data_IF_175466489446
#
_entry.id   IF_175466489446
#
_cell.length_a   1.000
_cell.length_b   1.000
_cell.length_c   1.000
_cell.angle_alpha   90.00
_cell.angle_beta   90.00
_cell.angle_gamma   90.00
#
_symmetry.space_group_name_H-M   'P 1'
#
loop_
_entity.id
_entity.type
_entity.pdbx_description
1 polymer ?
#
# COMPACT_ATOMS: atom_id res chain seq x y z
N UNK A 1 9.24 -21.52 -14.47
CA UNK A 1 9.77 -20.40 -13.41
C UNK A 1 11.13 -20.52 -14.28
N UNK A 2 11.42 -19.08 -14.54
CA UNK A 2 12.76 -18.34 -15.12
C UNK A 2 13.25 -18.19 -14.18
N UNK A 3 14.85 -18.44 -15.03
CA UNK A 3 16.66 -19.22 -13.97
C UNK A 3 16.78 -17.26 -14.23
N UNK A 4 16.33 -16.48 -13.50
CA UNK A 4 16.90 -15.33 -13.29
C UNK A 4 18.49 -14.73 -12.75
N UNK A 5 19.02 -14.53 -13.22
CA UNK A 5 20.77 -13.60 -12.55
C UNK A 5 20.80 -12.59 -11.16
N UNK A 6 20.41 -12.37 -10.34
CA UNK A 6 20.44 -11.04 -9.53
C UNK A 6 22.00 -10.33 -9.27
N UNK A 7 22.17 -9.21 -9.24
CA UNK A 7 23.46 -8.10 -8.85
C UNK A 7 23.26 -8.18 -7.56
N UNK A 8 24.32 -7.98 -7.13
CA UNK A 8 24.81 -7.48 -5.76
C UNK A 8 25.20 -6.08 -6.07
N UNK A 9 24.78 -4.87 -5.49
CA UNK A 9 25.32 -3.53 -5.39
C UNK A 9 25.47 -3.88 -4.27
N UNK A 10 27.16 -3.49 -3.77
CA UNK A 10 28.02 -3.19 -2.64
C UNK A 10 27.85 -1.47 -2.01
N UNK A 11 27.78 -0.80 -0.98
CA UNK A 11 27.53 0.29 -0.91
C UNK A 11 28.96 0.75 -1.80
N UNK A 12 29.79 0.53 -1.85
CA UNK A 12 31.34 1.18 -2.70
C UNK A 12 31.50 0.27 -4.01
N UNK A 13 31.58 0.97 -5.54
CA UNK A 13 32.09 1.08 -6.67
C UNK A 13 32.48 -0.43 -7.46
N UNK A 14 31.61 -1.52 -7.13
CA UNK A 14 31.50 -2.94 -8.01
C UNK A 14 29.76 -3.37 -7.87
N UNK A 15 29.64 -3.29 -8.64
CA UNK A 15 28.23 -4.77 -9.03
C UNK A 15 28.75 -5.90 -9.32
N UNK A 16 28.29 -6.57 -8.76
CA UNK A 16 28.79 -7.98 -8.96
C UNK A 16 27.42 -8.24 -9.37
N UNK A 17 27.55 -9.40 -10.46
CA UNK A 17 26.48 -10.30 -11.00
C UNK A 17 26.72 -11.60 -10.14
N UNK A 18 25.96 -12.24 -9.78
CA UNK A 18 25.21 -13.56 -9.00
C UNK A 18 24.59 -14.40 -9.57
N UNK A 19 25.39 -15.77 -9.63
CA UNK A 19 24.77 -16.83 -10.03
C UNK A 19 24.91 -17.88 -9.70
N UNK A 20 25.40 -17.93 -8.22
CA UNK A 20 25.48 -19.13 -7.46
C UNK A 20 24.12 -19.08 -6.73
N UNK A 21 23.41 -20.35 -6.94
CA UNK A 21 22.28 -20.25 -5.75
C UNK A 21 22.21 -19.88 -4.56
N UNK A 22 23.22 -20.70 -3.80
CA UNK A 22 23.33 -19.93 -1.99
C UNK A 22 24.06 -18.74 -2.26
N UNK A 23 24.06 -18.30 -3.20
CA UNK A 23 24.60 -16.56 -2.49
C UNK A 23 23.09 -16.00 -3.04
N UNK A 24 22.52 -16.07 -4.30
CA UNK A 24 21.08 -16.18 -4.71
C UNK A 24 20.20 -15.63 -3.15
N UNK A 25 20.36 -17.03 -2.48
CA UNK A 25 19.03 -17.00 -1.74
C UNK A 25 19.84 -15.90 -0.43
N UNK A 26 20.92 -16.16 -0.18
CA UNK A 26 21.96 -15.05 1.06
C UNK A 26 21.43 -13.95 0.51
N UNK A 27 21.67 -13.46 -0.57
CA UNK A 27 21.45 -12.12 -1.25
C UNK A 27 20.02 -11.58 -0.82
N UNK A 28 18.88 -12.30 -0.98
CA UNK A 28 17.60 -12.38 -0.65
C UNK A 28 17.53 -12.19 0.86
N UNK A 29 17.49 -13.48 1.64
CA UNK A 29 17.93 -13.13 2.43
C UNK A 29 17.83 -11.58 3.57
N UNK A 30 19.42 -11.08 3.22
CA UNK A 30 20.37 -10.00 3.01
C UNK A 30 19.13 -8.44 2.95
N UNK A 31 18.91 -8.73 1.96
CA UNK A 31 17.85 -7.60 1.53
C UNK A 31 16.25 -7.48 2.21
N UNK A 32 15.64 -8.42 2.51
CA UNK A 32 14.34 -8.57 3.07
C UNK A 32 14.81 -8.50 4.59
N UNK A 33 15.66 -9.04 5.38
CA UNK A 33 15.84 -8.65 7.01
C UNK A 33 16.54 -7.21 7.02
N UNK A 34 16.68 -6.72 6.25
CA UNK A 34 16.89 -4.89 5.59
C UNK A 34 16.13 -4.09 5.82
N UNK A 35 14.71 -4.92 4.56
CA UNK A 35 13.95 -3.74 4.63
C UNK A 35 12.60 -3.89 5.56
N UNK A 36 12.60 -4.93 6.19
CA UNK A 36 11.79 -4.92 6.96
C UNK A 36 12.09 -5.04 8.53
N UNK A 37 13.41 -4.56 8.51
CA UNK A 37 14.32 -4.16 9.92
C UNK A 37 13.42 -3.11 10.79
N UNK A 38 13.10 -3.60 12.12
CA UNK A 38 12.45 -2.52 12.73
C UNK A 38 13.41 -1.09 13.14
N UNK A 39 13.31 0.03 12.90
CA UNK A 39 13.86 0.88 12.96
C UNK A 39 14.25 1.02 14.65
N UNK A 40 15.37 1.11 15.58
CA UNK A 40 15.37 1.15 16.95
C UNK A 40 14.83 2.56 17.73
N UNK A 41 14.43 3.16 17.54
CA UNK A 41 13.83 4.60 17.80
C UNK A 41 12.46 4.67 18.74
N UNK A 42 11.99 3.56 19.06
CA UNK A 42 10.48 3.88 19.35
C UNK A 42 10.26 2.33 20.56
N UNK A 43 10.28 2.29 21.72
CA UNK A 43 9.26 1.24 22.51
C UNK A 43 8.23 1.27 22.88
N UNK A 44 7.83 0.56 22.27
CA UNK A 44 6.23 0.09 22.39
C UNK A 44 5.49 -0.17 23.81
N UNK A 45 5.25 1.62 23.89
CA UNK A 45 4.75 1.97 25.64
C UNK A 45 3.28 1.98 25.63
N UNK A 46 2.53 1.03 24.87
CA UNK A 46 1.16 1.17 25.17
C UNK A 46 0.77 0.13 26.09
N UNK A 47 0.95 0.20 27.09
CA UNK A 47 -0.27 -1.44 28.38
C UNK A 47 -1.42 -0.09 28.16
N UNK A 48 -2.48 -0.11 27.44
CA UNK A 48 -3.84 0.43 27.08
C UNK A 48 -4.80 -0.73 27.52
N UNK A 49 -4.75 -1.07 29.08
CA UNK A 49 -5.97 -1.82 29.44
C UNK A 49 -7.40 -1.60 28.99
N UNK A 50 -8.65 -2.64 28.12
CA UNK A 50 -9.20 -2.27 27.30
C UNK A 50 -10.33 -2.78 28.39
N UNK A 51 -11.18 -0.80 28.35
CA UNK A 51 -12.13 -1.11 29.08
C UNK A 51 -13.43 -1.79 28.72
N UNK A 52 -14.81 -2.54 29.00
CA UNK A 52 -15.67 -3.53 28.27
C UNK A 52 -16.25 -2.91 27.84
N UNK A 53 -16.58 -1.28 27.52
CA UNK A 53 -17.42 -0.52 26.32
C UNK A 53 -16.70 -0.23 25.36
N UNK A 54 -15.78 -1.08 24.74
CA UNK A 54 -15.04 -0.70 23.65
C UNK A 54 -14.94 -2.11 22.78
N UNK A 55 -15.63 -2.68 23.13
CA UNK A 55 -15.79 -4.04 22.38
C UNK A 55 -16.54 -4.72 21.39
N UNK A 56 -15.87 -4.82 20.36
CA UNK A 56 -16.79 -4.94 19.07
C UNK A 56 -17.63 -6.33 19.11
N UNK A 57 -18.75 -6.40 19.00
CA UNK A 57 -19.42 -7.45 18.19
C UNK A 57 -18.61 -8.85 18.50
N UNK A 58 -18.91 -10.37 19.04
CA UNK A 58 -18.55 -11.28 18.71
C UNK A 58 -18.74 -11.90 17.15
N UNK A 59 -17.46 -12.39 16.28
CA UNK A 59 -17.88 -13.06 15.28
C UNK A 59 -19.38 -13.37 15.32
N UNK A 60 -20.10 -13.78 14.24
CA UNK A 60 -20.87 -14.58 13.48
C UNK A 60 -20.49 -15.89 12.80
N UNK A 61 -20.81 -17.07 13.21
CA UNK A 61 -20.58 -18.03 11.89
C UNK A 61 -20.87 -17.67 10.20
N UNK A 62 -21.54 -16.88 9.86
CA UNK A 62 -22.16 -16.34 8.57
C UNK A 62 -21.26 -14.98 8.39
N UNK A 63 -20.55 -14.30 8.47
CA UNK A 63 -18.86 -13.89 8.53
C UNK A 63 -17.92 -14.69 8.21
N UNK A 64 -18.38 -16.00 8.98
CA UNK A 64 -17.07 -17.22 8.48
C UNK A 64 -17.25 -17.68 7.22
N UNK A 65 -18.87 -18.14 6.96
CA UNK A 65 -19.16 -18.31 6.03
C UNK A 65 -18.67 -17.70 4.57
N UNK A 66 -19.26 -16.93 4.71
CA UNK A 66 -18.96 -15.49 3.65
C UNK A 66 -17.88 -14.83 3.27
N UNK A 67 -16.96 -15.05 4.31
CA UNK A 67 -15.26 -15.17 4.32
C UNK A 67 -14.61 -15.92 3.71
N UNK A 68 -15.03 -17.48 3.82
CA UNK A 68 -14.38 -18.28 3.20
C UNK A 68 -15.11 -18.34 1.69
N UNK A 69 -16.59 -18.49 0.97
CA UNK A 69 -17.06 -18.68 0.20
C UNK A 69 -16.20 -17.38 -0.57
N UNK A 70 -15.74 -15.88 -0.12
CA UNK A 70 -15.49 -15.05 -1.04
C UNK A 70 -13.78 -14.97 -1.28
N UNK A 71 -13.12 -15.91 -0.87
CA UNK A 71 -11.96 -16.39 -1.07
C UNK A 71 -11.72 -17.15 -2.89
N UNK A 72 -10.95 -16.28 -3.69
CA UNK A 72 -10.78 -17.27 -4.85
C UNK A 72 -10.15 -18.75 -4.60
N UNK A 73 -10.77 -19.33 -5.50
CA UNK A 73 -9.82 -20.62 -5.88
C UNK A 73 -8.25 -20.69 -6.66
N UNK A 74 -7.75 -21.84 -7.16
CA UNK A 74 -6.80 -21.90 -7.73
C UNK A 74 -5.61 -21.36 -7.45
N UNK A 75 -5.55 -20.68 -5.99
CA UNK A 75 -4.46 -20.13 -5.33
C UNK A 75 -3.15 -20.73 -4.36
N UNK A 76 -2.03 -20.29 -4.43
CA UNK A 76 -1.00 -20.96 -3.76
C UNK A 76 -1.48 -20.69 -2.29
N UNK A 77 -1.26 -22.04 -1.90
CA UNK A 77 -1.23 -21.73 -0.34
C UNK A 77 -0.10 -21.15 0.38
N UNK A 78 0.05 -21.20 1.65
CA UNK A 78 0.61 -20.15 2.54
C UNK A 78 1.37 -21.70 2.42
N UNK A 79 2.41 -21.19 3.74
CA UNK A 79 3.24 -22.02 4.72
C UNK A 79 2.85 -23.54 5.22
N UNK A 80 1.93 -23.50 5.08
CA UNK A 80 0.86 -24.77 5.66
C UNK A 80 0.57 -25.59 4.56
N UNK A 81 0.60 -25.28 3.42
CA UNK A 81 0.56 -26.11 2.17
C UNK A 81 -1.12 -26.83 2.09
N UNK A 82 -2.11 -25.75 3.03
CA UNK A 82 -3.08 -26.01 2.97
C UNK A 82 -4.01 -25.25 1.59
N UNK A 83 -4.83 -25.25 0.45
CA UNK A 83 -5.10 -25.00 -0.14
C UNK A 83 -6.42 -24.74 0.23
N UNK A 84 -6.99 -24.29 -0.74
CA UNK A 84 -8.71 -23.32 0.07
C UNK A 84 -9.85 -23.94 -0.43
N UNK A 85 -9.20 -25.27 -1.39
CA UNK A 85 -10.59 -26.25 -2.13
C UNK A 85 -10.47 -27.08 -1.02
N UNK A 86 -9.52 -27.64 -0.28
CA UNK A 86 -10.38 -28.50 0.86
C UNK A 86 -11.08 -28.21 1.98
N UNK A 87 -11.24 -26.95 2.35
CA UNK A 87 -11.95 -26.36 2.77
C UNK A 87 -13.40 -25.71 2.28
N UNK A 88 -13.65 -25.57 1.34
CA UNK A 88 -14.73 -25.86 0.25
C UNK A 88 -15.28 -27.18 -0.02
N UNK A 89 -14.60 -28.10 0.16
CA UNK A 89 -15.02 -29.67 -0.02
C UNK A 89 -15.32 -30.05 1.73
N UNK A 90 -14.91 -29.59 2.89
CA UNK A 90 -15.19 -30.03 3.74
C UNK A 90 -16.50 -28.85 4.28
N UNK A 91 -17.21 -27.73 3.66
CA UNK A 91 -18.35 -27.28 3.62
C UNK A 91 -18.34 -26.59 4.74
N UNK A 92 -19.64 -27.02 5.80
CA UNK A 92 -20.35 -26.78 7.06
C UNK A 92 -19.12 -26.95 8.25
N UNK A 93 -18.56 -28.41 8.18
CA UNK A 93 -17.59 -28.59 9.19
C UNK A 93 -16.45 -27.55 9.03
N UNK A 94 -15.99 -27.27 7.69
CA UNK A 94 -14.76 -26.10 7.92
C UNK A 94 -15.38 -24.84 8.55
N UNK A 95 -16.46 -24.58 7.96
CA UNK A 95 -16.92 -23.00 8.05
C UNK A 95 -16.49 -23.42 10.04
N UNK A 96 -17.85 -24.46 10.68
CA UNK A 96 -17.76 -24.79 12.64
C UNK A 96 -15.93 -24.51 13.16
N UNK A 97 -15.15 -25.05 12.60
CA UNK A 97 -13.46 -25.16 13.07
C UNK A 97 -13.00 -23.97 13.04
N UNK A 98 -13.32 -22.99 11.47
CA UNK A 98 -12.71 -21.73 11.31
C UNK A 98 -13.79 -20.57 12.36
N UNK A 99 -14.90 -21.32 12.84
CA UNK A 99 -15.32 -19.92 13.52
C UNK A 99 -14.86 -20.40 14.95
N UNK A 100 -14.34 -21.21 15.40
CA UNK A 100 -14.22 -21.94 16.56
C UNK A 100 -12.75 -21.00 16.76
N UNK A 101 -11.98 -21.32 16.54
CA UNK A 101 -10.52 -20.60 16.09
C UNK A 101 -10.81 -19.47 15.83
N UNK A 102 -11.23 -18.57 15.05
CA UNK A 102 -11.74 -17.01 15.27
C UNK A 102 -12.24 -16.82 16.08
N UNK A 103 -13.32 -16.78 16.66
CA UNK A 103 -13.91 -16.95 17.79
C UNK A 103 -12.72 -16.80 19.05
N UNK A 104 -11.75 -17.73 19.44
CA UNK A 104 -10.87 -17.87 20.20
C UNK A 104 -9.83 -16.35 20.09
N UNK A 105 -9.48 -16.34 18.69
CA UNK A 105 -8.79 -15.19 18.72
C UNK A 105 -9.31 -14.12 18.85
N UNK A 106 -10.50 -13.85 18.51
CA UNK A 106 -11.32 -12.65 18.77
C UNK A 106 -11.49 -12.48 20.23
N UNK A 107 -11.68 -13.70 21.20
CA UNK A 107 -11.75 -13.32 22.73
C UNK A 107 -10.40 -12.66 23.45
N UNK A 108 -9.66 -13.90 23.10
CA UNK A 108 -8.10 -14.39 23.37
C UNK A 108 -7.17 -12.82 22.65
N UNK A 109 -7.59 -12.38 21.81
CA UNK A 109 -6.56 -11.81 20.76
C UNK A 109 -5.04 -12.46 20.20
N UNK A 110 -5.47 -13.77 20.82
CA UNK A 110 -3.84 -14.11 20.48
C UNK A 110 -3.64 -15.10 19.16
N UNK A 111 -3.23 -14.99 18.36
CA UNK A 111 -3.09 -15.44 17.27
C UNK A 111 -2.10 -17.01 17.34
N UNK A 112 -2.58 -18.19 16.58
CA UNK A 112 -1.75 -19.12 16.05
C UNK A 112 -0.34 -19.17 15.71
N UNK A 113 0.67 -19.03 16.07
CA UNK A 113 2.13 -18.47 15.44
C UNK A 113 2.10 -18.99 13.97
N UNK A 114 1.63 -20.07 13.42
CA UNK A 114 1.15 -20.68 11.58
C UNK A 114 1.09 -19.53 10.88
N UNK A 115 -0.47 -18.69 11.80
CA UNK A 115 -1.14 -17.83 10.72
C UNK A 115 -0.81 -16.29 10.86
N UNK A 116 1.17 -16.58 11.64
CA UNK A 116 1.88 -15.11 11.74
C UNK A 116 2.89 -15.36 10.74
N UNK A 117 2.95 -16.32 10.19
CA UNK A 117 3.80 -16.99 9.15
C UNK A 117 3.78 -16.61 8.04
N UNK A 118 4.39 -15.91 6.80
CA UNK A 118 4.37 -15.85 5.39
C UNK A 118 5.76 -16.45 4.62
N UNK A 119 5.54 -17.18 3.43
CA UNK A 119 6.31 -16.84 2.35
C UNK A 119 6.14 -15.76 1.26
N UNK A 120 7.14 -15.02 1.60
CA UNK A 120 7.60 -14.54 0.05
C UNK A 120 8.16 -14.83 -1.06
N UNK A 121 7.03 -14.51 -2.23
CA UNK A 121 7.56 -14.63 -2.79
C UNK A 121 8.04 -13.54 -4.04
N UNK A 122 9.40 -13.39 -4.76
CA UNK A 122 9.82 -12.47 -5.49
C UNK A 122 9.14 -12.28 -6.66
N UNK A 123 8.37 -11.70 -7.22
CA UNK A 123 8.04 -11.48 -8.18
C UNK A 123 8.42 -10.38 -9.28
N UNK A 124 8.90 -10.32 -10.50
CA UNK A 124 9.49 -9.10 -11.08
C UNK A 124 8.44 -7.98 -11.69
N UNK A 125 9.09 -6.88 -11.27
CA UNK A 125 8.10 -5.72 -11.53
C UNK A 125 7.66 -5.37 -13.15
N UNK A 126 9.23 -5.68 -13.73
CA UNK A 126 9.06 -5.92 -15.48
C UNK A 126 9.93 -6.71 -15.68
N UNK A 127 10.17 -6.74 -17.17
CA UNK A 127 10.95 -7.70 -17.60
C UNK A 127 11.92 -8.07 -17.88
N UNK A 128 12.97 -7.25 -17.00
CA UNK A 128 14.49 -7.22 -17.05
C UNK A 128 14.88 -7.16 -15.27
N UNK A 129 14.23 -7.72 -14.26
CA UNK A 129 14.75 -7.37 -13.32
C UNK A 129 15.88 -7.52 -12.44
N UNK A 130 17.25 -7.49 -12.74
CA UNK A 130 18.48 -7.36 -12.51
C UNK A 130 18.67 -7.37 -10.61
N UNK A 131 18.01 -6.61 -9.77
CA UNK A 131 18.27 -6.01 -8.66
C UNK A 131 16.81 -6.68 -8.06
N UNK A 132 17.39 -7.14 -6.65
CA UNK A 132 16.40 -7.62 -5.32
C UNK A 132 15.25 -6.28 -5.76
N UNK A 133 15.88 -4.80 -5.36
CA UNK A 133 14.52 -3.95 -5.46
C UNK A 133 13.62 -4.24 -6.72
N UNK A 134 13.98 -4.66 -7.81
CA UNK A 134 12.98 -4.33 -8.84
C UNK A 134 11.81 -5.64 -8.84
N UNK A 135 11.80 -6.50 -7.64
CA UNK A 135 10.81 -6.94 -7.52
C UNK A 135 9.64 -6.80 -6.55
N UNK A 136 8.41 -7.23 -6.14
CA UNK A 136 7.89 -6.68 -5.27
C UNK A 136 7.78 -8.64 -4.43
N UNK A 137 7.33 -8.44 -3.01
CA UNK A 137 7.76 -9.54 -2.81
C UNK A 137 6.98 -9.86 -2.10
N UNK A 138 5.63 -10.56 -2.89
CA UNK A 138 4.34 -11.20 -2.16
C UNK A 138 4.16 -12.07 -1.05
N UNK A 139 3.46 -12.05 -0.10
CA UNK A 139 2.88 -12.54 0.71
C UNK A 139 2.25 -13.82 0.72
N UNK A 140 3.03 -15.12 0.55
CA UNK A 140 1.99 -16.38 1.01
C UNK A 140 1.40 -16.79 2.55
N UNK A 141 0.15 -16.11 2.86
CA UNK A 141 -0.07 -16.41 4.12
C UNK A 141 -1.25 -17.78 4.28
N UNK A 142 -1.76 -18.34 5.05
CA UNK A 142 -2.61 -19.40 5.77
C UNK A 142 -3.69 -18.85 5.00
N UNK A 143 -4.30 -19.68 4.30
CA UNK A 143 -5.59 -19.55 4.18
C UNK A 143 -6.75 -19.67 5.13
N UNK A 144 -6.44 -20.07 6.23
CA UNK A 144 -7.64 -19.98 7.52
C UNK A 144 -7.20 -18.64 7.98
N UNK A 145 -5.59 -18.08 7.94
CA UNK A 145 -5.88 -17.06 8.29
C UNK A 145 -6.28 -15.38 7.56
N UNK A 146 -6.17 -15.85 6.05
CA UNK A 146 -7.35 -15.14 5.08
C UNK A 146 -8.29 -14.84 5.67
N UNK A 147 -9.01 -16.18 6.40
CA UNK A 147 -10.76 -15.69 7.05
C UNK A 147 -10.92 -15.12 7.63
N UNK A 148 -10.01 -14.87 8.54
CA UNK A 148 -10.15 -14.29 9.77
C UNK A 148 -9.81 -13.28 9.31
N UNK A 149 -8.88 -12.46 8.50
CA UNK A 149 -8.48 -11.15 7.99
C UNK A 149 -9.52 -10.37 7.33
N UNK A 150 -10.15 -11.21 6.27
CA UNK A 150 -11.10 -10.72 5.69
C UNK A 150 -12.18 -10.67 6.31
N UNK A 151 -12.78 -11.01 7.47
CA UNK A 151 -13.40 -10.76 8.38
C UNK A 151 -13.36 -9.62 8.91
N UNK A 152 -11.94 -9.04 9.54
CA UNK A 152 -11.18 -7.87 10.06
C UNK A 152 -11.60 -6.80 8.86
N UNK A 153 -11.30 -7.03 7.67
CA UNK A 153 -11.24 -6.20 6.80
C UNK A 153 -12.56 -5.65 6.58
N UNK A 154 -13.58 -6.46 6.74
CA UNK A 154 -15.22 -5.95 6.02
C UNK A 154 -15.64 -4.83 7.62
N UNK A 155 -14.79 -5.31 8.91
CA UNK A 155 -15.42 -4.32 10.29
C UNK A 155 -14.14 -3.27 9.98
N UNK A 156 -13.10 -3.28 9.56
CA UNK A 156 -12.44 -2.18 9.44
C UNK A 156 -13.23 -0.98 8.46
N UNK A 157 -13.61 -1.32 6.99
CA UNK A 157 -13.85 -0.81 6.05
C UNK A 157 -15.23 -0.38 6.26
N UNK A 158 -15.80 -0.69 7.77
CA UNK A 158 -17.31 0.10 7.63
C UNK A 158 -16.52 1.67 8.07
N UNK A 159 -15.68 1.70 9.09
CA UNK A 159 -14.90 2.43 10.05
C UNK A 159 -14.39 3.92 8.35
N UNK A 160 -13.46 2.88 8.00
CA UNK A 160 -12.49 3.67 6.54
C UNK A 160 -13.76 4.28 5.51
N UNK A 161 -14.97 3.71 5.29
CA UNK A 161 -16.35 4.29 4.56
C UNK A 161 -16.41 6.00 5.39
N UNK A 162 -16.54 5.99 6.35
CA UNK A 162 -16.78 7.18 7.09
C UNK A 162 -15.60 7.92 7.47
N UNK A 163 -14.35 7.84 7.41
CA UNK A 163 -13.36 8.45 7.49
C UNK A 163 -12.68 9.13 5.83
N UNK A 164 -12.61 7.70 4.94
CA UNK A 164 -11.88 8.00 3.84
C UNK A 164 -12.70 9.47 3.07
N UNK A 165 -12.10 10.60 2.43
CA UNK A 165 -13.00 11.51 1.54
C UNK A 165 -12.84 11.24 0.14
N UNK A 166 -13.36 12.01 -0.33
CA UNK A 166 -13.65 11.90 -1.93
C UNK A 166 -13.07 11.34 -3.21
N UNK A 167 -11.41 11.81 -2.97
CA UNK A 167 -10.67 12.08 -3.04
C UNK A 167 -9.69 10.96 -3.19
N UNK A 168 -10.01 10.30 -2.30
CA UNK A 168 -9.52 8.44 -2.21
C UNK A 168 -9.85 7.74 -3.31
N UNK A 169 -9.34 7.29 -4.50
CA UNK A 169 -10.53 5.81 -5.21
C UNK A 169 -9.46 4.75 -4.59
N UNK A 170 -8.54 4.76 -4.44
CA UNK A 170 -7.89 3.19 -3.99
C UNK A 170 -8.36 2.58 -3.15
N UNK A 171 -8.78 1.44 -3.42
CA UNK A 171 -9.36 0.33 -2.93
C UNK A 171 -10.81 0.40 -2.38
N UNK A 172 -11.26 1.55 -2.74
CA UNK A 172 -12.69 1.77 -2.38
C UNK A 172 -13.68 0.67 -3.32
N UNK A 173 -14.90 0.82 -2.70
CA UNK A 173 -15.88 -0.21 -3.24
C UNK A 173 -16.92 0.98 -4.59
N UNK A 174 -16.82 0.83 -5.90
CA UNK A 174 -17.57 1.57 -6.75
C UNK A 174 -16.61 2.65 -7.37
N UNK A 175 -15.18 2.80 -6.78
CA UNK A 175 -13.94 3.74 -7.70
C UNK A 175 -13.00 2.84 -8.18
N UNK A 176 -12.42 3.44 -9.24
CA UNK A 176 -11.56 3.17 -9.71
C UNK A 176 -10.45 4.11 -10.38
N UNK A 177 -9.50 3.64 -10.92
CA UNK A 177 -8.67 4.15 -11.84
C UNK A 177 -9.06 5.00 -12.85
N UNK A 178 -10.31 4.77 -13.87
CA UNK A 178 -11.20 5.51 -14.46
C UNK A 178 -11.84 6.72 -13.83
N UNK A 179 -11.66 6.72 -12.64
CA UNK A 179 -12.88 7.93 -12.58
C UNK A 179 -11.57 9.10 -12.05
N UNK A 180 -10.68 8.57 -11.67
CA UNK A 180 -9.53 9.46 -11.25
C UNK A 180 -8.63 9.92 -12.46
N UNK A 181 -8.45 9.55 -13.55
CA UNK A 181 -7.93 9.55 -15.35
C UNK A 181 -9.09 10.58 -15.34
N UNK A 182 -10.68 10.25 -15.71
CA UNK A 182 -11.62 11.27 -16.11
C UNK A 182 -11.45 12.44 -15.14
N UNK A 183 -11.62 12.24 -13.70
CA UNK A 183 -11.39 13.78 -13.30
C UNK A 183 -9.99 14.67 -13.96
N UNK A 184 -9.06 13.79 -14.02
CA UNK A 184 -7.84 14.94 -14.75
C UNK A 184 -8.19 15.19 -16.14
N UNK A 185 -8.33 14.21 -16.87
CA UNK A 185 -8.46 14.85 -18.32
C UNK A 185 -9.74 15.81 -18.34
N UNK A 186 -10.67 16.18 -17.50
CA UNK A 186 -11.89 16.81 -17.25
C UNK A 186 -11.19 18.26 -16.75
N UNK A 187 -10.39 18.04 -15.44
CA UNK A 187 -9.79 19.50 -14.98
C UNK A 187 -8.66 20.19 -16.19
N UNK A 188 -7.94 19.11 -17.12
CA UNK A 188 -7.09 19.86 -17.26
C UNK A 188 -7.89 20.94 -19.13
N UNK A 189 -8.81 20.19 -19.30
CA UNK A 189 -9.91 20.31 -20.44
C UNK A 189 -10.22 21.92 -19.75
N UNK A 190 -10.86 22.24 -18.46
CA UNK A 190 -11.61 22.95 -17.86
C UNK A 190 -11.06 24.17 -18.09
N UNK A 191 -9.22 23.80 -17.21
CA UNK A 191 -8.36 25.12 -17.37
C UNK A 191 -8.14 25.52 -18.58
N UNK A 192 -7.97 25.04 -19.64
CA UNK A 192 -8.04 25.59 -21.07
C UNK A 192 -8.85 26.01 -21.65
N UNK A 193 -10.52 25.87 -21.08
CA UNK A 193 -11.36 27.03 -21.75
C UNK A 193 -11.28 27.94 -21.20
N UNK A 194 -10.91 27.90 -19.72
CA UNK A 194 -10.41 29.54 -19.31
C UNK A 194 -9.25 29.78 -19.52
N UNK A 195 -7.88 29.46 -19.78
CA UNK A 195 -7.13 29.76 -20.57
C UNK A 195 -5.78 30.03 -19.16
N UNK A 196 -6.27 28.83 -18.03
CA UNK A 196 -5.30 29.11 -16.82
C UNK A 196 -4.81 27.57 -16.64
N UNK A 197 -3.46 27.94 -16.38
CA UNK A 197 -1.90 27.49 -15.65
C UNK A 197 -2.66 26.08 -15.11
N UNK A 198 -2.26 25.14 -15.33
CA UNK A 198 -2.18 23.92 -13.97
C UNK A 198 -0.73 22.85 -14.22
N UNK A 199 -0.47 23.24 -13.29
CA UNK A 199 0.74 22.26 -12.72
C UNK A 199 0.09 21.35 -11.71
N UNK A 200 0.87 19.78 -12.16
CA UNK A 200 0.39 19.17 -11.28
C UNK A 200 1.35 18.11 -10.67
N UNK A 201 1.88 17.52 -9.72
CA UNK A 201 3.26 16.62 -9.05
C UNK A 201 2.60 15.41 -8.72
N UNK A 202 3.28 14.22 -9.38
CA UNK A 202 2.46 13.02 -9.17
C UNK A 202 3.65 12.51 -8.18
N UNK A 203 3.06 12.11 -7.09
CA UNK A 203 4.46 11.60 -5.69
C UNK A 203 3.84 9.79 -6.01
N UNK A 204 5.32 9.38 -6.04
CA UNK A 204 5.43 8.44 -5.77
C UNK A 204 6.47 7.60 -4.20
N UNK A 205 5.97 7.13 -3.18
CA UNK A 205 6.35 6.75 -2.26
C UNK A 205 7.70 5.48 -2.36
N UNK A 206 8.70 5.73 -1.79
CA UNK A 206 9.92 5.02 -1.73
C UNK A 206 9.17 3.81 -0.84
N UNK A 207 8.78 2.32 -1.74
CA UNK A 207 8.44 1.10 -0.74
C UNK A 207 7.56 1.49 0.25
N UNK A 208 6.40 2.18 -0.28
CA UNK A 208 5.32 2.60 0.46
C UNK A 208 5.08 1.59 1.91
N UNK A 209 4.21 -0.03 1.16
CA UNK A 209 4.18 -0.76 2.09
C UNK A 209 4.90 -1.36 2.81
N UNK A 210 6.43 -1.28 2.36
CA UNK A 210 7.13 -1.98 3.10
C UNK A 210 7.99 -1.39 4.12
N UNK A 211 7.76 0.35 4.09
CA UNK A 211 8.05 1.02 5.08
C UNK A 211 7.22 1.62 6.00
N UNK A 212 5.54 0.82 6.48
CA UNK A 212 4.95 1.32 7.03
C UNK A 212 5.37 1.03 8.60
N UNK A 213 5.78 2.37 9.76
CA UNK A 213 5.62 1.40 10.59
C UNK A 213 4.28 1.47 11.91
N UNK A 214 4.96 0.07 12.37
CA UNK A 214 3.36 -0.72 13.21
C UNK A 214 3.21 0.24 14.52
N UNK A 215 4.56 1.09 15.29
CA UNK A 215 3.85 1.84 16.18
C UNK A 215 2.93 3.20 15.78
N UNK A 216 3.83 3.68 14.69
CA UNK A 216 2.89 5.04 14.25
C UNK A 216 0.96 4.52 13.72
N UNK A 217 1.30 3.44 12.66
CA UNK A 217 0.35 2.49 12.66
C UNK A 217 -0.93 2.14 13.76
N UNK A 218 -0.28 1.80 14.83
CA UNK A 218 -1.85 1.96 15.88
C UNK A 218 -1.75 3.02 16.97
N UNK A 219 -1.19 3.93 16.75
CA UNK A 219 -1.29 5.38 16.94
C UNK A 219 -2.58 6.20 15.91
N UNK A 220 -2.07 6.22 14.68
CA UNK A 220 -3.15 6.22 13.94
C UNK A 220 -4.08 5.71 13.94
N UNK A 221 -4.79 4.81 14.09
CA UNK A 221 -6.01 3.94 13.82
C UNK A 221 -6.52 4.14 15.48
N UNK A 222 -5.70 4.66 16.20
CA UNK A 222 -6.82 4.96 17.40
C UNK A 222 -7.01 6.44 17.05
N UNK A 223 -6.65 7.37 16.50
CA UNK A 223 -6.76 8.70 16.62
C UNK A 223 -7.99 8.65 15.42
N UNK A 224 -7.86 7.84 14.62
CA UNK A 224 -8.92 7.97 13.54
C UNK A 224 -10.43 7.06 14.25
N UNK A 225 -10.51 6.80 15.44
CA UNK A 225 -11.18 6.10 16.24
C UNK A 225 -11.52 4.86 16.08
N UNK A 226 -10.39 4.08 15.39
CA UNK A 226 -10.65 2.33 15.57
C UNK A 226 -11.15 2.06 16.57
N UNK A 227 -12.12 0.94 17.33
CA UNK A 227 -12.07 0.41 18.10
C UNK A 227 -10.52 -0.29 18.52
N UNK A 228 -10.07 0.02 20.07
CA UNK A 228 -9.02 -0.94 20.50
C UNK A 228 -8.84 -2.12 20.81
N UNK A 229 -10.37 -2.72 20.27
CA UNK A 229 -9.94 -4.17 20.34
C UNK A 229 -10.01 -4.83 18.78
N UNK A 230 -9.75 -3.80 17.98
CA UNK A 230 -9.85 -4.13 16.06
C UNK A 230 -8.43 -4.06 16.57
N UNK A 231 -7.41 -3.02 16.95
CA UNK A 231 -6.43 -2.02 16.82
C UNK A 231 -5.10 -3.46 17.69
N UNK A 232 -5.99 -4.02 18.66
CA UNK A 232 -5.01 -4.88 19.40
C UNK A 232 -4.71 -6.05 18.67
N UNK A 233 -6.07 -6.94 18.12
CA UNK A 233 -5.87 -7.70 17.02
C UNK A 233 -4.54 -7.69 15.92
N UNK A 234 -4.79 -6.47 15.54
CA UNK A 234 -4.18 -6.07 14.40
C UNK A 234 -2.65 -6.07 14.89
N UNK A 235 -1.71 -5.51 16.20
CA UNK A 235 -1.19 -5.13 16.97
C UNK A 235 -0.48 -6.95 17.04
N UNK A 236 -1.39 -7.86 17.98
CA UNK A 236 -0.86 -8.95 17.97
C UNK A 236 -0.66 -9.64 17.23
N UNK A 237 -1.23 -9.26 16.01
CA UNK A 237 -1.06 -10.33 14.38
C UNK A 237 0.37 -10.04 13.92
N UNK A 238 0.71 -8.59 13.87
CA UNK A 238 1.95 -7.77 13.84
C UNK A 238 3.29 -8.34 14.78
N UNK A 239 3.04 -8.64 16.15
CA UNK A 239 3.95 -9.04 17.06
C UNK A 239 4.37 -10.31 16.34
N UNK A 240 4.98 -10.51 16.36
CA UNK A 240 5.79 -11.95 15.87
C UNK A 240 6.11 -12.56 14.99
N UNK A 241 5.70 -11.67 13.90
CA UNK A 241 5.30 -12.21 12.45
C UNK A 241 7.02 -12.66 12.11
N UNK A 242 6.84 -13.81 11.59
CA UNK A 242 8.00 -14.25 10.61
C UNK A 242 7.45 -14.43 8.99
N UNK A 243 8.80 -14.10 8.57
CA UNK A 243 8.77 -14.65 7.03
C UNK A 243 10.40 -15.19 6.86
N UNK A 244 9.95 -15.91 5.48
CA UNK A 244 10.60 -16.74 4.94
C UNK A 244 11.37 -16.20 3.34
N UNK A 245 11.68 -16.16 2.61
CA UNK A 245 11.90 -15.85 0.80
C UNK A 245 11.92 -17.21 0.69
N UNK A 246 10.83 -17.49 -0.56
CA UNK A 246 10.97 -18.71 -1.15
C UNK A 246 11.51 -18.18 -2.75
N UNK A 247 12.33 -18.95 -3.10
CA UNK A 247 13.26 -18.51 -4.49
C UNK A 247 13.40 -20.10 -5.45
N UNK A 248 13.47 -20.15 -6.55
CA UNK A 248 13.48 -20.90 -7.60
C UNK A 248 14.68 -21.78 -7.10
N UNK A 249 15.38 -21.47 -5.93
CA UNK A 249 16.66 -22.02 -6.17
C UNK A 249 16.58 -22.57 -4.40
N UNK A 250 15.26 -22.03 -3.58
CA UNK A 250 15.19 -22.83 -2.47
C UNK A 250 14.60 -21.96 -1.38
N UNK A 251 14.45 -22.58 0.06
CA UNK A 251 13.47 -21.27 0.47
C UNK A 251 14.71 -20.73 1.48
N UNK A 252 14.66 -19.45 2.20
CA UNK A 252 15.74 -19.09 3.21
C UNK A 252 15.45 -19.28 4.56
N UNK A 253 15.66 -18.84 5.28
CA UNK A 253 15.91 -19.35 7.03
C UNK A 253 14.77 -18.37 7.27
N UNK A 254 14.13 -18.35 8.69
CA UNK A 254 13.16 -17.31 8.91
C UNK A 254 13.70 -16.17 9.19
N UNK A 255 13.04 -15.18 9.24
CA UNK A 255 13.21 -14.02 9.85
C UNK A 255 12.17 -12.75 9.97
N UNK A 256 12.50 -12.26 11.29
CA UNK A 256 11.61 -11.50 11.72
C UNK A 256 10.89 -10.21 10.73
N UNK A 257 9.53 -9.79 10.93
CA UNK A 257 8.80 -8.48 10.33
C UNK A 257 8.73 -7.51 11.18
N UNK A 258 9.86 -6.45 11.45
CA UNK A 258 9.63 -5.29 12.16
C UNK A 258 8.87 -4.12 11.64
N UNK A 259 8.78 -4.17 10.42
CA UNK A 259 7.77 -3.07 10.30
C UNK A 259 7.00 -3.39 8.64
N UNK A 260 6.42 -2.24 8.21
CA UNK A 260 5.63 -2.60 6.91
C UNK A 260 4.38 -3.44 6.98
N UNK A 261 3.35 -3.46 5.92
CA UNK A 261 2.14 -4.11 6.11
C UNK A 261 2.89 -5.39 4.09
N UNK A 262 2.02 -6.18 4.79
CA UNK A 262 2.93 -7.39 3.75
C UNK A 262 1.77 -7.43 1.89
N UNK A 263 2.65 -7.18 1.14
CA UNK A 263 2.19 -7.25 0.26
C UNK A 263 1.58 -8.37 -0.51
N UNK A 264 0.02 -8.31 -1.06
CA UNK A 264 -0.81 -9.47 -1.01
C UNK A 264 -1.51 -9.78 -0.09
N UNK A 265 -1.26 -9.37 0.88
CA UNK A 265 -2.29 -9.52 2.34
C UNK A 265 -3.49 -8.59 1.69
N UNK A 266 -4.42 -9.02 2.26
CA UNK A 266 -5.96 -8.33 1.86
C UNK A 266 -6.05 -7.31 2.78
N UNK A 267 -5.70 -7.06 4.15
CA UNK A 267 -5.63 -6.27 4.96
C UNK A 267 -4.90 -5.25 4.60
N UNK A 268 -3.71 -4.88 4.26
CA UNK A 268 -2.60 -4.25 4.12
C UNK A 268 -3.37 -2.95 3.05
N UNK A 269 -3.50 -3.04 2.37
CA UNK A 269 -4.40 -1.95 1.38
C UNK A 269 -4.78 -1.20 2.15
N UNK A 270 -6.25 -1.84 3.17
CA UNK A 270 -6.89 -0.99 4.24
C UNK A 270 -6.70 -0.31 5.26
N UNK A 271 -5.00 -0.78 5.73
CA UNK A 271 -4.26 -0.24 6.79
C UNK A 271 -3.53 1.11 6.07
N UNK A 272 -2.84 0.92 4.75
CA UNK A 272 -2.18 1.73 4.13
C UNK A 272 -3.11 3.26 3.86
N UNK A 273 -4.01 2.90 3.63
CA UNK A 273 -4.89 3.92 3.33
C UNK A 273 -5.46 4.40 4.40
N UNK A 274 -6.01 4.27 6.03
CA UNK A 274 -5.74 5.08 6.80
C UNK A 274 -4.57 5.64 6.86
N UNK A 275 -3.16 5.07 7.22
CA UNK A 275 -1.84 5.62 7.04
C UNK A 275 -1.80 7.06 5.99
N UNK A 276 -2.37 6.73 5.17
CA UNK A 276 -1.97 7.53 4.28
C UNK A 276 -3.34 8.82 4.64
N UNK A 277 -3.78 9.05 4.84
CA UNK A 277 -5.45 9.60 5.32
C UNK A 277 -4.67 10.30 6.30
N UNK A 278 -4.05 9.68 7.51
CA UNK A 278 -3.46 10.42 8.49
C UNK A 278 -2.50 11.63 7.95
N UNK A 279 -2.16 11.20 7.32
CA UNK A 279 -0.94 12.31 6.32
C UNK A 279 -1.83 13.01 5.83
N UNK A 280 -2.11 13.14 4.73
CA UNK A 280 -3.06 14.10 4.28
C UNK A 280 -3.94 15.10 5.12
N UNK A 281 -4.88 14.50 6.03
CA UNK A 281 -5.11 15.42 7.04
C UNK A 281 -4.59 16.10 7.73
N UNK A 282 -3.13 15.75 8.46
CA UNK A 282 -2.33 16.67 8.86
C UNK A 282 -1.56 17.36 8.17
N UNK A 283 -1.71 17.37 6.99
CA UNK A 283 -0.78 17.98 6.13
C UNK A 283 -1.98 19.49 5.47
N UNK A 284 -3.06 19.35 6.52
CA UNK A 284 -3.42 21.02 6.05
C UNK A 284 -3.63 21.69 4.72
N UNK A 285 -4.54 20.58 3.47
CA UNK A 285 -4.07 20.80 2.43
C UNK A 285 -5.20 21.49 2.16
N UNK A 286 -6.64 21.35 2.79
CA UNK A 286 -7.53 22.30 2.61
C UNK A 286 -7.82 23.85 2.99
N UNK A 287 -6.77 24.15 3.65
CA UNK A 287 -6.79 25.39 4.41
C UNK A 287 -5.71 25.73 3.66
N UNK A 288 -4.45 25.19 2.64
CA UNK A 288 -3.74 25.96 2.32
C UNK A 288 -4.48 27.25 1.16
N UNK A 289 -5.72 27.11 0.91
CA UNK A 289 -6.15 27.95 -0.20
C UNK A 289 -5.32 28.01 -1.21
N UNK A 290 -4.67 26.76 -1.56
CA UNK A 290 -3.92 26.63 -3.27
C UNK A 290 -4.77 25.49 -3.93
N UNK A 291 -4.72 24.96 -4.98
CA UNK A 291 -5.24 24.38 -5.86
C UNK A 291 -6.29 24.77 -7.37
N UNK A 292 -6.49 23.97 -7.45
CA UNK A 292 -7.90 24.54 -8.91
C UNK A 292 -8.76 24.59 -8.39
N UNK A 293 -9.33 26.02 -9.06
CA UNK A 293 -10.77 26.31 -8.78
C UNK A 293 -11.97 25.95 -9.44
N UNK A 294 -12.37 24.91 -8.81
CA UNK A 294 -13.75 24.77 -9.64
C UNK A 294 -15.11 25.07 -9.34
N UNK A 295 -16.07 25.86 -9.76
CA UNK A 295 -17.28 26.04 -9.03
C UNK A 295 -17.33 26.83 -7.46
N UNK A 296 -16.41 26.85 -7.21
CA UNK A 296 -16.46 27.94 -5.88
C UNK A 296 -15.50 26.78 -5.04
N UNK A 297 -15.06 25.64 -5.03
CA UNK A 297 -13.91 24.79 -4.36
C UNK A 297 -12.62 24.81 -5.05
N UNK A 298 -11.96 24.71 -4.07
CA UNK A 298 -10.61 24.31 -4.47
C UNK A 298 -10.18 22.95 -4.24
N UNK A 299 -9.86 22.15 -5.80
CA UNK A 299 -9.35 21.28 -5.52
C UNK A 299 -7.54 20.92 -6.10
N UNK A 300 -7.00 20.23 -5.37
CA UNK A 300 -5.79 20.17 -4.76
C UNK A 300 -5.43 19.05 -5.08
N UNK A 301 -5.72 17.78 -4.60
CA UNK A 301 -5.26 16.55 -4.56
C UNK A 301 -6.46 15.32 -5.02
N UNK A 302 -5.88 14.36 -5.83
CA UNK A 302 -6.28 13.39 -6.19
C UNK A 302 -5.79 12.04 -5.90
N UNK A 303 -6.02 10.92 -5.19
CA UNK A 303 -5.57 9.93 -4.69
C UNK A 303 -5.68 8.61 -5.20
N UNK A 304 -5.00 7.52 -6.01
CA UNK A 304 -5.33 5.93 -5.76
C UNK A 304 -4.34 5.36 -5.25
N UNK A 305 -4.45 4.78 -3.73
CA UNK A 305 -3.81 4.49 -3.10
C UNK A 305 -2.53 4.89 -2.61
N UNK A 306 -1.53 4.33 -3.11
CA UNK A 306 -0.16 5.14 -2.61
C UNK A 306 0.28 6.16 -3.79
N UNK A 307 -0.66 5.78 -4.67
CA UNK A 307 -0.55 6.98 -6.07
C UNK A 307 -0.96 8.84 -5.68
N UNK A 308 -0.68 9.45 -5.58
CA UNK A 308 -1.02 10.85 -4.80
C UNK A 308 -0.67 11.95 -5.95
N UNK A 309 -1.63 12.25 -6.19
CA UNK A 309 -1.41 13.15 -7.61
C UNK A 309 -1.82 15.02 -6.63
N UNK A 310 -1.17 16.00 -6.69
CA UNK A 310 -1.28 16.97 -6.11
C UNK A 310 -1.21 17.94 -7.37
N UNK A 311 -2.04 19.19 -7.55
CA UNK A 311 -2.32 19.90 -8.28
C UNK A 311 -2.86 21.67 -7.53
N UNK A 312 -2.44 22.51 -8.85
CA UNK A 312 -2.39 24.05 -8.33
C UNK A 312 -2.36 25.17 -9.90
N UNK A 313 -3.23 26.01 -9.38
CA UNK A 313 -2.55 27.09 -10.82
C UNK A 313 -1.76 27.72 -10.69
N UNK A 314 -0.54 27.50 -9.80
CA UNK A 314 0.64 28.40 -8.96
C UNK A 314 1.84 27.16 -9.24
N UNK A 315 2.77 27.44 -9.42
CA UNK A 315 4.15 26.58 -8.96
C UNK A 315 4.70 26.64 -7.66
N UNK A 316 4.51 27.84 -7.60
CA UNK A 316 4.80 28.14 -5.96
C UNK A 316 3.35 27.11 -5.16
N UNK A 317 2.64 27.42 -5.13
CA UNK A 317 1.72 26.62 -4.65
C UNK A 317 1.61 25.06 -4.61
N UNK A 318 1.55 24.38 -5.58
CA UNK A 318 2.12 23.34 -5.87
C UNK A 318 3.60 22.93 -5.26
N UNK A 319 4.65 23.68 -4.99
CA UNK A 319 5.82 23.60 -4.03
C UNK A 319 5.28 23.38 -2.66
N UNK A 320 4.58 24.55 -2.37
CA UNK A 320 3.74 24.43 -0.79
C UNK A 320 3.32 23.43 -0.54
N UNK A 321 2.04 22.86 -1.15
CA UNK A 321 1.14 21.64 -1.13
C UNK A 321 2.31 20.58 -1.07
N UNK A 322 3.14 20.27 -1.79
CA UNK A 322 4.75 19.13 -1.91
C UNK A 322 5.12 18.99 -0.69
N UNK A 323 5.72 20.33 -0.01
CA UNK A 323 6.40 20.22 0.97
C UNK A 323 5.66 20.22 2.11
N UNK A 324 4.64 20.25 2.35
CA UNK A 324 3.57 20.17 3.84
C UNK A 324 3.43 18.34 3.46
N UNK A 325 2.94 17.93 2.38
CA UNK A 325 2.73 16.27 2.23
C UNK A 325 4.24 15.61 3.08
N UNK A 326 5.10 16.06 2.12
CA UNK A 326 6.70 15.72 2.53
C UNK A 326 6.72 15.53 3.72
N UNK A 327 6.55 16.67 4.43
CA UNK A 327 6.84 16.94 6.28
C UNK A 327 6.41 15.89 6.65
N UNK A 328 4.94 15.97 7.23
CA UNK A 328 4.03 14.90 7.29
C UNK A 328 4.14 13.42 7.09
N UNK A 329 4.95 13.05 5.89
CA UNK A 329 4.96 12.03 5.46
C UNK A 329 6.27 11.40 6.04
N UNK A 330 7.24 12.06 6.59
CA UNK A 330 8.69 11.83 6.97
C UNK A 330 8.28 11.50 8.89
N UNK A 331 7.57 12.35 8.92
CA UNK A 331 7.37 12.67 10.31
C UNK A 331 6.91 11.06 10.71
N UNK A 332 5.76 10.32 10.12
CA UNK A 332 5.38 9.14 10.10
C UNK A 332 6.59 8.50 9.31
N UNK A 333 7.81 8.48 8.78
CA UNK A 333 8.94 7.39 8.49
C UNK A 333 8.47 6.99 6.83
N UNK A 334 7.57 7.80 5.80
CA UNK A 334 6.98 7.84 4.75
C UNK A 334 8.01 8.22 3.83
N UNK A 335 8.95 7.97 2.96
CA UNK A 335 9.74 8.85 2.41
C UNK A 335 9.03 9.10 0.80
N UNK A 336 9.23 10.24 0.01
CA UNK A 336 9.12 10.57 -1.17
C UNK A 336 10.06 9.72 -1.96
N UNK A 337 10.10 8.97 -3.31
CA UNK A 337 11.27 8.64 -4.30
C UNK A 337 10.93 10.11 -5.21
N UNK A 338 11.91 10.76 -4.97
CA UNK A 338 12.27 11.97 -5.73
C UNK A 338 12.57 11.43 -7.04
N UNK A 339 13.24 10.84 -7.40
CA UNK A 339 13.36 10.20 -9.09
C UNK A 339 12.29 9.25 -9.46
N UNK A 340 11.11 9.21 -9.03
CA UNK A 340 9.92 8.96 -9.29
C UNK A 340 9.10 9.45 -9.69
N UNK A 341 8.88 11.02 -8.43
CA UNK A 341 8.13 11.68 -8.54
C UNK A 341 7.95 12.37 -9.99
N UNK A 342 7.21 12.67 -10.09
CA UNK A 342 7.07 13.43 -11.89
C UNK A 342 6.03 14.69 -11.78
N UNK A 343 6.73 15.67 -12.42
CA UNK A 343 5.60 17.03 -12.82
C UNK A 343 5.27 17.37 -14.07
N UNK A 344 3.68 17.40 -14.07
CA UNK A 344 3.50 17.64 -15.92
C UNK A 344 2.64 19.30 -15.21
N UNK A 345 2.93 20.39 -16.56
CA UNK A 345 2.49 21.34 -16.21
C UNK A 345 2.17 21.88 -17.69
N UNK A 346 0.75 22.35 -17.68
CA UNK A 346 0.46 23.15 -19.33
C UNK A 346 1.03 24.62 -19.36
N UNK A 347 1.70 25.71 -18.35
CA UNK A 347 2.72 26.46 -18.33
C UNK A 347 4.08 26.75 -18.26
N UNK A 348 4.58 27.27 -18.50
CA UNK A 348 6.15 27.58 -18.18
C UNK A 348 6.50 27.00 -16.65
N UNK A 349 7.87 26.07 -16.68
CA UNK A 349 8.26 25.87 -15.54
C UNK A 349 9.55 27.12 -15.29
N UNK A 350 9.54 27.97 -14.20
CA UNK A 350 10.66 28.97 -14.58
C UNK A 350 11.38 28.42 -12.51
N UNK A 351 10.83 28.25 -11.56
CA UNK A 351 11.43 28.24 -10.89
C UNK A 351 11.48 26.62 -9.75
N UNK A 352 11.47 25.61 -10.82
CA UNK A 352 11.26 24.22 -9.82
C UNK A 352 12.51 23.47 -9.18
N UNK A 353 13.21 24.24 -8.04
CA UNK A 353 14.07 23.20 -7.30
C UNK A 353 13.71 22.63 -5.86
N UNK A 354 13.43 21.78 -6.02
CA UNK A 354 13.35 20.59 -4.70
C UNK A 354 14.60 20.25 -5.19
N UNK A 355 15.52 20.02 -4.33
CA UNK A 355 16.77 19.02 -4.01
C UNK A 355 17.19 19.13 -5.42
N UNK A 356 17.67 19.55 -6.29
CA UNK A 356 18.37 19.72 -7.65
C UNK A 356 17.92 18.81 -8.75
N UNK A 357 17.34 17.46 -8.44
CA UNK A 357 17.12 16.19 -9.31
C UNK A 357 15.58 15.65 -9.70
N UNK A 358 14.70 16.62 -11.18
CA UNK A 358 13.82 16.20 -11.19
C UNK A 358 13.63 16.53 -12.57
N UNK A 359 12.83 15.26 -13.25
CA UNK A 359 12.30 15.15 -14.48
C UNK A 359 11.32 15.86 -14.67
N UNK A 360 10.70 16.99 -15.33
CA UNK A 360 9.46 17.55 -16.26
C UNK A 360 9.03 16.49 -16.85
N UNK A 361 7.86 16.23 -17.30
CA UNK A 361 7.37 15.07 -18.19
C UNK A 361 5.79 16.12 -19.00
N UNK A 362 6.28 15.94 -20.47
CA UNK A 362 4.89 16.51 -21.17
C UNK A 362 3.57 14.94 -21.19
N UNK A 363 3.77 14.45 -20.62
CA UNK A 363 3.18 12.50 -20.38
C UNK A 363 3.38 11.94 -19.41
N UNK A 364 2.41 11.59 -18.64
CA UNK A 364 2.46 10.40 -18.13
C UNK A 364 1.43 9.39 -18.15
N UNK A 365 1.71 8.47 -17.49
CA UNK A 365 1.12 7.33 -17.59
C UNK A 365 0.74 7.04 -16.10
N UNK A 366 -0.82 7.04 -15.78
CA UNK A 366 -1.76 6.67 -14.43
C UNK A 366 -2.54 5.65 -14.90
N UNK A 367 -1.84 5.04 -14.03
CA UNK A 367 -3.32 3.56 -13.62
C UNK A 367 -3.24 2.97 -15.39
N UNK A 368 -2.15 2.71 -15.82
CA UNK A 368 -2.02 2.26 -17.73
C UNK A 368 -2.45 3.33 -18.18
N UNK A 369 -2.84 4.19 -18.15
CA UNK A 369 -2.97 5.24 -19.13
C UNK A 369 -2.46 6.38 -19.82
N UNK A 370 -1.98 6.60 -20.83
CA UNK A 370 -0.89 8.23 -21.09
C UNK A 370 -1.96 8.90 -20.64
N UNK A 371 -1.64 10.16 -20.05
CA UNK A 371 -2.32 11.69 -19.78
C UNK A 371 -1.31 12.10 -20.90
N UNK A 372 -1.79 13.46 -21.35
CA UNK A 372 -0.79 14.58 -21.27
C UNK A 372 -1.45 15.81 -21.08
N UNK A 373 0.00 16.75 -21.10
CA UNK A 373 -0.23 18.04 -20.21
C UNK A 373 -1.34 18.85 -21.43
N UNK A 374 -1.27 18.43 -22.95
CA UNK A 374 -1.94 18.22 -23.80
C UNK A 374 -4.19 18.26 -23.75
N UNK A 375 -4.66 17.44 -22.41
CA UNK A 375 -5.60 16.44 -22.47
C UNK A 375 -5.95 15.93 -23.94
N UNK A 376 -4.52 15.52 -24.90
CA UNK A 376 -4.75 15.15 -25.78
C UNK A 376 -5.00 13.36 -25.53
N UNK A 377 -6.19 12.91 -25.86
CA UNK A 377 -6.41 11.53 -25.78
C UNK A 377 -6.25 10.87 -26.73
N UNK A 378 -5.96 11.47 -28.03
CA UNK A 378 -5.65 10.73 -29.56
C UNK A 378 -4.94 9.55 -29.03
N UNK A 379 -3.61 9.63 -28.59
CA UNK A 379 -2.64 8.72 -28.72
C UNK A 379 -2.90 7.71 -27.48
N UNK A 380 -3.63 7.65 -26.66
CA UNK A 380 -4.22 6.66 -25.92
C UNK A 380 -5.24 6.01 -26.43
N UNK A 381 -5.91 6.64 -27.32
CA UNK A 381 -7.19 5.91 -27.91
C UNK A 381 -6.25 4.95 -28.95
N UNK A 382 -5.65 5.58 -29.69
CA UNK A 382 -4.46 4.83 -30.52
C UNK A 382 -4.21 3.73 -29.95
N UNK A 383 -3.45 3.51 -28.66
CA UNK A 383 -2.83 2.79 -28.52
C UNK A 383 -3.87 1.50 -28.01
N UNK A 384 -5.06 1.92 -27.30
CA UNK A 384 -5.94 0.76 -27.01
C UNK A 384 -6.98 0.64 -28.03
N UNK A 385 -6.84 1.28 -29.44
CA UNK A 385 -7.30 0.32 -30.57
C UNK A 385 -5.98 -0.92 -31.52
N UNK A 386 -4.78 -0.64 -31.00
CA UNK A 386 -3.95 -1.14 -31.81
C UNK A 386 -3.47 -2.56 -30.47
N UNK A 387 -4.00 -2.93 -30.02
CA UNK A 387 -3.88 -4.02 -28.86
C UNK A 387 -5.38 -4.65 -28.62
#
# INVERSE_FOLDING_TARGET
MPKGHLIKLKPFIFSKIIKEAEDIKKRWQEYTEELYKKDLHDPDNHNGVITHTHREPDILESEVKWALESITTNKASGGDRIPVELFQILKDDAVKVLYSISQQIWKTQQWPQNWKRSAFIPVPKKGNAKGCSNYHTIALISHASKVMLKILQARLQQYMNCELPDVQAGFRKGRGTRDQIANICWIIEKAREFQKNIYFCFIDYAKAFDCVDHNKLWKILKEMGIPDHLTCLLRNLCAGQEATVRTGHGTTDWFQIGKGVRQGCILSPCLFNFYAEYIMRNSCLEEAQAGIKIVGRSINILRYADDTTLMAESEEELKSLLMKVKEESEKVGLKLNIQKTKIMASGPITSWQIEKQWKRCQTLFLGGSKITADGDCSHEIKRCLLH
#
